data_IF_035603682915
#
_entry.id   IF_035603682915
#
_cell.length_a   1.000
_cell.length_b   1.000
_cell.length_c   1.000
_cell.angle_alpha   90.00
_cell.angle_beta   90.00
_cell.angle_gamma   90.00
#
_symmetry.space_group_name_H-M   'P 1'
#
loop_
_entity.id
_entity.type
_entity.pdbx_description
1 polymer ?
#
# COMPACT_ATOMS: atom_id res chain seq x y z
N UNK A 1 2.92 -0.18 3.74
CA UNK A 1 1.77 0.56 2.95
C UNK A 1 0.74 -0.02 1.96
N UNK A 2 -0.63 0.46 3.04
CA UNK A 2 -1.68 -0.93 2.70
C UNK A 2 -2.29 0.23 1.78
N UNK A 3 -2.45 0.44 -0.08
CA UNK A 3 -2.51 0.72 -0.56
C UNK A 3 -3.57 0.50 -1.49
N UNK A 4 -4.59 1.35 -1.50
CA UNK A 4 -6.15 1.39 -2.11
C UNK A 4 -6.43 1.82 -3.22
N UNK A 5 -5.29 3.03 -3.26
CA UNK A 5 -6.06 4.13 -4.15
C UNK A 5 -6.97 5.15 -3.42
N UNK A 6 -6.92 5.41 -2.15
CA UNK A 6 -8.41 6.05 -1.50
C UNK A 6 -8.05 6.64 -0.32
N UNK A 7 -9.22 7.05 -0.22
CA UNK A 7 -8.95 7.16 1.63
C UNK A 7 -10.48 6.23 2.18
N UNK A 8 -9.54 4.61 1.89
CA UNK A 8 -10.50 3.80 2.09
C UNK A 8 -11.60 3.37 3.06
N UNK A 9 -11.22 3.75 4.34
CA UNK A 9 -12.59 3.41 5.85
C UNK A 9 -13.43 4.99 5.11
N UNK A 10 -13.03 6.24 5.04
CA UNK A 10 -13.89 6.76 4.82
C UNK A 10 -15.17 7.06 3.76
N UNK A 11 -14.20 6.02 2.82
CA UNK A 11 -15.28 5.85 1.68
C UNK A 11 -16.05 4.44 1.60
N UNK A 12 -15.69 3.51 2.60
CA UNK A 12 -16.50 2.76 3.54
C UNK A 12 -17.99 3.35 3.85
N UNK A 13 -17.66 4.43 4.83
CA UNK A 13 -18.21 5.28 5.73
C UNK A 13 -19.50 5.82 5.01
N UNK A 14 -19.03 6.45 3.92
CA UNK A 14 -19.67 7.22 3.28
C UNK A 14 -20.38 6.20 1.87
N UNK A 15 -20.48 5.07 1.51
CA UNK A 15 -21.08 4.27 1.07
C UNK A 15 -21.96 3.40 1.88
N UNK A 16 -21.74 3.21 3.47
CA UNK A 16 -22.31 3.15 3.73
C UNK A 16 -23.74 3.86 4.62
N UNK A 17 -23.34 5.35 4.48
CA UNK A 17 -24.73 6.23 5.11
C UNK A 17 -25.27 6.88 3.98
N UNK A 18 -24.57 6.99 2.70
CA UNK A 18 -25.18 7.62 1.82
C UNK A 18 -25.53 6.97 0.58
N UNK A 19 -24.54 6.22 0.33
CA UNK A 19 -24.85 4.98 -0.76
C UNK A 19 -24.08 5.41 -1.74
N UNK A 20 -23.53 6.54 -1.79
CA UNK A 20 -21.99 7.39 -2.50
C UNK A 20 -20.97 7.93 -1.78
N UNK A 21 -19.75 7.71 -2.76
CA UNK A 21 -18.43 8.07 -2.16
C UNK A 21 -17.94 9.65 -2.85
N UNK A 22 -17.47 10.38 -2.18
CA UNK A 22 -16.75 11.95 -2.54
C UNK A 22 -15.42 12.43 -2.32
N UNK A 23 -14.80 12.92 -2.94
CA UNK A 23 -13.77 13.03 -2.51
C UNK A 23 -12.61 12.14 -2.08
N UNK A 24 -12.66 10.65 -2.35
CA UNK A 24 -11.53 9.93 -1.69
C UNK A 24 -11.46 9.50 -2.74
N UNK A 25 -11.25 9.59 -3.59
CA UNK A 25 -10.37 8.46 -5.01
C UNK A 25 -8.97 8.94 -5.01
N UNK A 26 -8.24 8.59 -5.10
CA UNK A 26 -6.91 9.29 -5.68
C UNK A 26 -5.88 8.04 -6.31
N UNK A 27 -4.84 9.26 -7.24
CA UNK A 27 -3.87 8.10 -7.44
C UNK A 27 -2.94 8.16 -6.20
N UNK A 28 -1.79 6.93 -6.45
CA UNK A 28 -0.64 7.35 -5.48
C UNK A 28 0.67 7.55 -6.45
N UNK A 29 2.04 8.03 -5.73
CA UNK A 29 2.94 7.66 -6.61
C UNK A 29 3.57 6.60 -6.62
N UNK A 30 4.59 6.38 -7.45
CA UNK A 30 5.06 4.25 -7.27
C UNK A 30 6.04 4.50 -5.92
N UNK A 31 5.60 4.08 -4.95
CA UNK A 31 6.23 4.05 -3.89
C UNK A 31 7.34 3.24 -3.40
N UNK A 32 7.70 2.32 -4.28
CA UNK A 32 8.69 1.56 -4.93
C UNK A 32 9.97 2.17 -5.07
N UNK A 33 9.53 3.63 -6.08
CA UNK A 33 10.29 4.45 -6.79
C UNK A 33 10.86 5.51 -5.57
N UNK A 34 10.01 5.72 -4.97
CA UNK A 34 10.19 6.88 -4.12
C UNK A 34 11.14 6.28 -2.98
N UNK A 35 10.95 4.71 -2.68
CA UNK A 35 12.16 4.18 -1.35
C UNK A 35 13.09 4.43 -1.96
N UNK A 36 12.97 4.14 -3.15
CA UNK A 36 15.00 3.45 -3.99
C UNK A 36 15.70 5.10 -3.76
N UNK A 37 14.44 5.95 -4.13
CA UNK A 37 14.89 7.61 -4.59
C UNK A 37 15.87 8.52 -3.04
N UNK A 38 15.22 7.54 -2.28
CA UNK A 38 15.96 8.13 -0.73
C UNK A 38 16.84 6.93 -0.32
N UNK A 39 17.85 5.91 -1.02
CA UNK A 39 18.51 4.63 -1.00
C UNK A 39 17.71 3.95 -0.18
N UNK A 40 16.76 3.40 -0.19
CA UNK A 40 15.90 2.70 0.66
C UNK A 40 15.82 1.50 0.09
N UNK A 41 15.01 0.52 0.24
CA UNK A 41 14.68 -0.76 -0.39
C UNK A 41 13.08 -0.18 -0.68
N UNK A 42 12.32 -1.02 -1.67
CA UNK A 42 11.09 -0.64 -1.96
C UNK A 42 10.80 -1.92 -2.82
N UNK A 43 9.67 -2.76 -2.01
CA UNK A 43 8.93 -3.69 -2.61
C UNK A 43 7.55 -4.09 -2.81
N UNK A 44 7.15 -4.91 -3.58
CA UNK A 44 5.86 -4.70 -3.66
C UNK A 44 4.85 -6.32 -4.18
N UNK A 45 4.98 -7.05 -3.48
CA UNK A 45 4.38 -8.63 -4.02
C UNK A 45 3.16 -7.96 -4.76
N UNK A 46 3.92 -9.13 -5.98
CA UNK A 46 2.49 -9.68 -6.75
C UNK A 46 1.13 -10.86 -6.55
N UNK A 47 1.20 -10.93 -5.15
CA UNK A 47 0.63 -11.92 -4.47
C UNK A 47 0.72 -11.91 -3.08
N UNK A 48 -0.09 -12.24 -2.35
CA UNK A 48 -0.46 -11.97 -0.56
C UNK A 48 0.69 -13.32 -0.27
N UNK A 49 0.93 -14.36 -0.87
CA UNK A 49 2.49 -15.45 -0.11
C UNK A 49 2.89 -15.02 -0.76
N UNK A 50 3.74 -13.77 -0.97
CA UNK A 50 4.99 -13.31 -1.71
C UNK A 50 5.26 -12.11 -0.30
N UNK A 51 4.29 -11.78 0.34
CA UNK A 51 4.38 -11.31 1.65
C UNK A 51 5.61 -11.78 3.06
N UNK A 52 5.10 -12.79 3.35
CA UNK A 52 5.46 -13.35 4.63
C UNK A 52 7.37 -13.24 4.33
N UNK A 53 7.94 -14.08 2.70
CA UNK A 53 9.17 -13.93 2.07
C UNK A 53 9.99 -12.00 2.28
N UNK A 54 9.19 -11.64 1.93
CA UNK A 54 9.33 -9.66 1.76
C UNK A 54 9.53 -9.60 3.11
N UNK A 55 8.84 -10.17 3.89
CA UNK A 55 9.05 -9.32 5.28
C UNK A 55 10.21 -10.16 6.18
N UNK A 56 10.51 -11.22 5.84
CA UNK A 56 11.88 -11.82 6.47
C UNK A 56 12.63 -11.52 5.94
N UNK A 57 13.68 -11.41 4.61
CA UNK A 57 14.54 -10.65 4.10
C UNK A 57 14.49 -9.06 4.41
N UNK A 58 13.41 -7.94 4.19
CA UNK A 58 13.53 -6.45 5.27
C UNK A 58 14.11 -6.47 6.04
N UNK A 59 13.58 -7.70 7.28
CA UNK A 59 14.04 -7.76 8.28
C UNK A 59 15.11 -7.89 8.59
N UNK A 60 15.93 -8.81 7.81
CA UNK A 60 16.86 -9.81 8.18
C UNK A 60 18.10 -8.67 7.45
N UNK A 61 17.35 -7.31 6.48
CA UNK A 61 18.81 -6.52 5.69
C UNK A 61 19.22 -5.55 6.73
N UNK A 62 18.67 -5.19 7.42
CA UNK A 62 18.34 -4.02 8.62
C UNK A 62 18.77 -2.36 7.81
N UNK A 63 18.32 -2.57 6.60
CA UNK A 63 17.94 -0.90 5.86
C UNK A 63 16.38 -0.76 6.11
N UNK A 64 16.77 0.71 6.09
CA UNK A 64 15.08 1.39 5.77
C UNK A 64 14.29 0.43 4.46
N UNK A 65 13.21 0.27 4.39
CA UNK A 65 12.41 -0.71 3.32
C UNK A 65 11.15 0.09 3.60
N UNK A 66 10.48 0.19 2.20
CA UNK A 66 8.58 0.24 2.67
C UNK A 66 8.74 -0.96 1.09
N UNK A 67 7.55 -1.16 2.11
CA UNK A 67 6.64 -2.91 1.26
C UNK A 67 5.29 -1.78 0.97
N UNK A 68 5.16 -1.67 -0.21
CA UNK A 68 4.02 -1.15 -1.32
C UNK A 68 2.45 -2.89 -1.35
N UNK A 69 2.14 -2.84 -0.36
CA UNK A 69 1.16 -4.17 -0.46
C UNK A 69 -0.29 -3.61 -1.12
N UNK A 70 -0.71 -3.90 -2.11
CA UNK A 70 -1.94 -3.78 -2.63
C UNK A 70 -2.87 -4.32 -1.95
N UNK A 71 -4.29 -3.41 -1.82
CA UNK A 71 -5.21 -4.47 -0.60
C UNK A 71 -6.45 -4.04 -1.58
N UNK A 72 -7.03 -4.92 -1.96
CA UNK A 72 -8.55 -5.02 -2.27
C UNK A 72 -9.20 -4.69 -1.13
N UNK A 73 -10.27 -4.13 -1.32
CA UNK A 73 -11.16 -3.44 0.04
C UNK A 73 -12.73 -3.43 -0.84
N UNK A 74 -13.07 -3.84 -1.96
CA UNK A 74 -14.32 -4.40 -2.61
C UNK A 74 -14.77 -5.05 -1.62
#
# INVERSE_FOLDING_TARGET
VFHDNAYGSIKRKQLARFGRASGVDFGNPDFVQLAKAFNAQGYRPSRASELASILDNTLDSRKPSVIDVPVDYS
#
